data_IF_985577618826
#
_entry.id   IF_985577618826
#
_cell.length_a   1.000
_cell.length_b   1.000
_cell.length_c   1.000
_cell.angle_alpha   90.00
_cell.angle_beta   90.00
_cell.angle_gamma   90.00
#
_symmetry.space_group_name_H-M   'P 1'
#
loop_
_entity.id
_entity.type
_entity.pdbx_description
1 polymer ?
#
# COMPACT_ATOMS: atom_id res chain seq x y z
N UNK A 1 -5.30 -3.92 17.25
CA UNK A 1 -6.02 -4.76 16.15
C UNK A 1 -6.86 -5.53 16.04
N UNK A 2 -6.86 -6.33 17.20
CA UNK A 2 -8.19 -7.55 17.13
C UNK A 2 -9.71 -7.26 16.83
N UNK A 3 -9.97 -6.16 17.02
CA UNK A 3 -11.34 -5.79 16.78
C UNK A 3 -11.34 -5.11 15.16
N UNK A 4 -10.56 -4.48 14.67
CA UNK A 4 -10.41 -4.11 13.60
C UNK A 4 -9.96 -5.03 11.85
N UNK A 5 -9.38 -6.29 12.69
CA UNK A 5 -9.25 -7.35 11.99
C UNK A 5 -10.41 -8.33 12.17
N UNK A 6 -11.28 -8.24 13.22
CA UNK A 6 -12.90 -9.24 12.64
C UNK A 6 -13.67 -8.11 12.20
N UNK A 7 -13.66 -6.75 12.13
CA UNK A 7 -14.91 -6.17 11.39
C UNK A 7 -14.15 -6.24 9.91
N UNK A 8 -12.61 -6.18 9.39
CA UNK A 8 -12.45 -6.42 8.09
C UNK A 8 -13.17 -8.03 7.54
N UNK A 9 -12.55 -9.11 8.15
CA UNK A 9 -13.33 -10.36 7.62
C UNK A 9 -14.83 -10.21 7.64
N UNK A 10 -15.49 -9.45 8.51
CA UNK A 10 -16.75 -9.32 8.42
C UNK A 10 -17.41 -9.16 7.10
N UNK A 11 -16.94 -7.47 6.81
CA UNK A 11 -16.72 -6.88 5.45
C UNK A 11 -16.38 -7.86 4.31
N UNK A 12 -15.60 -8.35 4.46
CA UNK A 12 -14.90 -9.20 3.38
C UNK A 12 -16.32 -10.35 3.14
N UNK A 13 -16.70 -10.84 4.35
CA UNK A 13 -17.84 -12.07 4.16
C UNK A 13 -18.66 -11.66 3.60
N UNK A 14 -19.66 -10.16 4.03
CA UNK A 14 -20.72 -9.41 3.20
C UNK A 14 -20.17 -9.32 2.15
N UNK A 15 -19.69 -8.98 1.65
CA UNK A 15 -19.15 -8.48 0.22
C UNK A 15 -18.43 -9.59 -0.91
N UNK A 16 -18.41 -11.11 -0.24
CA UNK A 16 -18.10 -11.89 -1.20
C UNK A 16 -16.85 -11.41 -0.99
N UNK A 17 -15.80 -10.62 -1.21
CA UNK A 17 -14.66 -10.64 -1.38
C UNK A 17 -13.83 -12.19 -1.60
N UNK A 18 -13.18 -12.48 -2.76
CA UNK A 18 -12.28 -13.62 -3.14
C UNK A 18 -10.96 -13.24 -2.73
N UNK A 19 -10.83 -13.67 -1.15
CA UNK A 19 -9.07 -13.56 -0.75
C UNK A 19 -8.45 -14.91 -0.54
N UNK A 20 -7.36 -14.74 -0.97
CA UNK A 20 -6.33 -15.34 -1.08
C UNK A 20 -6.29 -16.23 0.19
N UNK A 21 -5.43 -17.41 1.12
CA UNK A 21 -5.36 -18.23 1.93
C UNK A 21 -4.12 -17.36 2.81
N UNK A 22 -4.17 -17.67 3.96
CA UNK A 22 -3.57 -16.69 4.97
C UNK A 22 -1.94 -17.59 4.63
N UNK A 23 -0.64 -16.68 5.06
CA UNK A 23 0.61 -17.27 4.82
C UNK A 23 1.13 -17.40 6.58
N UNK A 24 2.54 -18.00 6.39
CA UNK A 24 3.16 -18.79 8.00
C UNK A 24 4.30 -16.81 7.97
N UNK A 25 3.99 -16.95 9.03
CA UNK A 25 5.73 -16.53 9.40
C UNK A 25 7.00 -16.76 8.59
N UNK A 26 7.44 -18.19 8.44
CA UNK A 26 8.01 -18.35 7.39
C UNK A 26 8.12 -17.73 6.05
N UNK A 27 6.88 -17.31 5.65
CA UNK A 27 7.01 -17.23 4.27
C UNK A 27 7.12 -15.44 4.02
N UNK A 28 6.55 -14.79 5.22
CA UNK A 28 6.77 -13.50 5.52
C UNK A 28 8.26 -13.13 5.57
N UNK A 29 8.98 -14.12 6.03
CA UNK A 29 10.09 -14.04 6.82
C UNK A 29 11.14 -13.73 5.49
N UNK A 30 10.78 -15.22 4.49
CA UNK A 30 11.50 -15.27 3.43
C UNK A 30 11.25 -13.86 2.25
N UNK A 31 9.97 -13.18 2.32
CA UNK A 31 10.09 -12.16 1.77
C UNK A 31 11.12 -10.70 1.74
N UNK A 32 10.54 -10.60 3.32
CA UNK A 32 11.67 -10.01 3.73
C UNK A 32 13.15 -10.05 4.00
N UNK A 33 13.33 -10.90 4.04
CA UNK A 33 15.00 -11.24 3.86
C UNK A 33 15.71 -11.32 1.96
N UNK A 34 14.41 -11.35 1.36
CA UNK A 34 14.31 -11.02 -0.20
C UNK A 34 14.40 -9.88 -0.67
N UNK A 35 14.16 -9.04 0.16
CA UNK A 35 13.95 -7.36 0.15
C UNK A 35 14.40 -6.50 0.88
N UNK A 36 15.43 -7.07 2.13
CA UNK A 36 16.10 -6.31 2.46
C UNK A 36 15.42 -5.40 3.21
N UNK A 37 14.26 -5.90 4.03
CA UNK A 37 13.21 -4.93 4.91
C UNK A 37 12.55 -5.49 5.77
N UNK A 38 11.43 -5.03 6.63
CA UNK A 38 10.58 -5.52 7.38
C UNK A 38 9.31 -5.52 7.19
N UNK A 39 8.40 -5.77 6.39
CA UNK A 39 6.81 -5.59 6.53
C UNK A 39 6.29 -4.91 8.07
N UNK A 40 5.87 -3.65 7.67
CA UNK A 40 4.77 -3.01 8.63
C UNK A 40 4.22 -4.30 9.71
N UNK A 41 3.93 -3.61 11.29
CA UNK A 41 3.29 -4.85 11.67
C UNK A 41 1.58 -4.97 11.14
N UNK A 42 1.13 -3.62 11.09
CA UNK A 42 -0.75 -4.08 10.21
C UNK A 42 -0.71 -5.00 9.30
N UNK A 43 0.19 -4.68 8.45
CA UNK A 43 0.48 -5.85 6.69
C UNK A 43 0.58 -7.12 7.04
N UNK A 44 1.94 -7.63 8.23
CA UNK A 44 1.96 -8.83 8.86
C UNK A 44 0.45 -9.34 9.08
N UNK A 45 -0.11 -8.75 10.07
CA UNK A 45 -1.21 -9.00 10.85
C UNK A 45 -2.23 -9.36 9.64
N UNK A 46 -2.50 -8.40 8.88
CA UNK A 46 -3.34 -9.38 7.72
C UNK A 46 -3.04 -10.15 6.88
N UNK A 47 -1.60 -10.67 6.58
CA UNK A 47 -1.37 -11.86 6.25
C UNK A 47 -1.52 -12.68 6.78
N UNK A 48 -1.09 -13.00 7.98
CA UNK A 48 -1.24 -14.06 8.83
C UNK A 48 -2.59 -14.44 9.27
N UNK A 49 -3.64 -13.18 9.14
CA UNK A 49 -4.84 -13.98 10.05
C UNK A 49 -5.98 -13.46 9.08
N UNK A 50 -5.88 -12.51 8.36
CA UNK A 50 -7.17 -12.37 7.31
C UNK A 50 -7.08 -12.92 5.95
N UNK A 51 -6.50 -12.94 5.13
CA UNK A 51 -5.48 -13.31 4.08
C UNK A 51 -4.36 -12.68 3.11
N UNK A 52 -4.06 -13.38 1.88
CA UNK A 52 -2.56 -13.12 1.47
C UNK A 52 -3.55 -12.67 -0.16
N UNK A 53 -3.75 -11.62 -0.92
CA UNK A 53 -4.33 -10.65 -1.89
C UNK A 53 -5.36 -11.01 -1.70
N UNK A 54 -6.31 -10.31 -3.01
CA UNK A 54 -7.84 -10.46 -3.12
C UNK A 54 -8.27 -9.92 -4.67
N UNK A 55 -9.51 -10.27 -4.89
CA UNK A 55 -9.80 -9.70 -6.36
C UNK A 55 -11.39 -9.79 -6.00
N UNK A 56 -11.73 -8.54 -5.92
CA UNK A 56 -13.76 -8.69 -5.23
C UNK A 56 -14.15 -8.93 -7.13
N UNK A 57 -14.81 -9.88 -7.08
CA UNK A 57 -15.50 -10.19 -8.22
C UNK A 57 -16.47 -9.10 -8.98
N UNK A 58 -17.28 -8.24 -7.82
CA UNK A 58 -18.08 -7.15 -7.94
C UNK A 58 -17.71 -6.39 -8.93
N UNK A 59 -16.32 -5.77 -8.45
CA UNK A 59 -15.95 -4.95 -8.86
C UNK A 59 -14.37 -5.36 -9.92
N UNK A 60 -14.66 -6.40 -10.52
CA UNK A 60 -14.28 -7.11 -11.78
C UNK A 60 -13.81 -6.13 -13.00
N UNK A 61 -12.76 -6.08 -13.00
CA UNK A 61 -12.85 -5.18 -14.14
C UNK A 61 -12.17 -3.09 -14.21
N UNK A 62 -13.29 -3.09 -13.04
CA UNK A 62 -13.02 -1.93 -12.43
C UNK A 62 -12.20 -1.17 -11.26
N UNK A 63 -11.57 -2.54 -10.56
CA UNK A 63 -10.60 -2.23 -9.87
C UNK A 63 -9.06 -3.35 -9.79
N UNK A 64 -8.36 -2.99 -10.13
CA UNK A 64 -7.03 -4.05 -9.94
C UNK A 64 -7.39 -4.95 -8.52
N UNK A 65 -6.52 -6.30 -8.59
CA UNK A 65 -6.28 -7.12 -8.16
C UNK A 65 -5.26 -6.47 -6.59
N UNK A 66 -5.77 -7.05 -5.61
CA UNK A 66 -4.48 -6.51 -4.75
C UNK A 66 -3.39 -8.59 -4.76
N UNK A 67 -2.58 -7.83 -4.88
CA UNK A 67 -1.11 -8.92 -5.32
C UNK A 67 -0.92 -9.78 -3.74
N UNK A 68 -0.90 -10.67 -4.16
CA UNK A 68 -0.20 -11.99 -3.27
C UNK A 68 1.04 -11.63 -3.04
N UNK A 69 1.73 -12.05 -2.24
CA UNK A 69 3.11 -11.68 -1.43
C UNK A 69 3.90 -12.27 -2.21
N UNK A 70 3.46 -13.41 -3.05
CA UNK A 70 4.42 -14.12 -3.69
C UNK A 70 4.58 -14.01 -5.41
N UNK A 71 3.49 -12.98 -5.93
CA UNK A 71 3.36 -12.14 -7.09
C UNK A 71 3.87 -10.97 -7.08
N UNK A 72 4.70 -10.30 -5.87
CA UNK A 72 5.57 -9.07 -5.91
C UNK A 72 6.65 -9.45 -6.25
N UNK A 73 7.26 -8.53 -7.12
CA UNK A 73 8.61 -8.29 -7.30
C UNK A 73 9.82 -8.53 -6.16
N UNK A 74 10.33 -8.78 -6.02
CA UNK A 74 11.24 -8.52 -5.09
C UNK A 74 12.00 -7.54 -5.93
N UNK A 75 12.55 -6.62 -4.70
CA UNK A 75 13.68 -5.76 -5.05
C UNK A 75 14.06 -4.97 -3.67
N UNK A 76 15.35 -4.65 -3.48
CA UNK A 76 16.02 -4.30 -2.21
C UNK A 76 14.97 -2.97 -1.68
N UNK A 77 14.40 -2.96 -0.82
CA UNK A 77 13.25 -2.15 -0.31
C UNK A 77 14.02 -0.76 1.05
N UNK A 78 15.42 -1.24 0.91
CA UNK A 78 16.73 -0.82 2.41
C UNK A 78 16.14 0.72 2.52
N UNK A 79 16.72 1.37 1.34
CA UNK A 79 16.63 2.65 1.43
C UNK A 79 14.96 3.21 1.23
N UNK A 80 15.02 4.15 2.59
CA UNK A 80 13.62 4.74 3.16
C UNK A 80 13.56 5.67 1.71
N UNK A 81 12.11 5.80 1.83
CA UNK A 81 11.43 7.23 1.12
C UNK A 81 11.60 8.17 2.50
N UNK A 82 11.74 9.35 1.90
CA UNK A 82 12.28 10.71 3.16
C UNK A 82 10.32 11.34 3.16
N UNK A 83 9.61 11.21 1.94
CA UNK A 83 8.60 12.44 1.63
C UNK A 83 7.85 12.22 3.02
N UNK A 84 7.22 13.10 3.12
CA UNK A 84 5.86 13.25 4.45
C UNK A 84 4.69 13.57 3.79
N UNK A 85 4.93 14.34 2.76
CA UNK A 85 3.86 14.52 2.39
C UNK A 85 3.90 14.07 0.69
N UNK A 86 2.58 14.41 0.00
CA UNK A 86 2.66 13.77 -2.00
C UNK A 86 3.81 15.04 -2.41
N UNK A 87 3.83 14.68 -3.68
CA UNK A 87 5.33 15.62 -4.41
C UNK A 87 4.86 15.47 -5.47
N UNK A 88 4.22 16.13 -6.34
CA UNK A 88 3.71 16.24 -8.25
C UNK A 88 5.24 17.08 -8.74
N UNK A 89 5.95 16.56 -9.35
CA UNK A 89 6.97 16.53 -9.88
C UNK A 89 6.62 17.25 -11.48
N UNK A 90 5.53 16.66 -12.11
CA UNK A 90 5.09 17.12 -13.26
C UNK A 90 5.00 18.73 -12.74
N UNK A 91 4.65 19.24 -11.68
CA UNK A 91 4.81 20.62 -11.28
C UNK A 91 5.68 21.67 -11.26
N UNK A 92 7.03 21.12 -11.03
CA UNK A 92 8.41 21.00 -9.93
C UNK A 92 8.81 22.19 -10.96
N UNK A 93 9.16 23.52 -10.92
CA UNK A 93 10.26 24.02 -11.70
C UNK A 93 11.85 24.15 -11.70
N UNK A 94 11.76 23.70 -10.27
CA UNK A 94 13.16 23.53 -9.94
C UNK A 94 13.49 22.45 -10.51
N UNK A 95 14.82 22.58 -11.59
CA UNK A 95 15.70 21.43 -12.07
C UNK A 95 16.61 20.43 -10.89
N UNK A 96 17.37 21.32 -10.24
CA UNK A 96 17.71 20.66 -9.13
C UNK A 96 17.02 19.54 -7.98
N UNK A 97 15.34 19.47 -7.73
CA UNK A 97 14.58 18.55 -7.48
C UNK A 97 14.04 17.56 -8.47
N UNK A 98 14.48 17.69 -9.91
CA UNK A 98 14.06 16.79 -10.55
C UNK A 98 15.31 15.73 -10.95
N UNK A 99 16.41 16.71 -10.77
CA UNK A 99 17.27 15.08 -10.54
C UNK A 99 17.40 13.80 -10.24
N UNK A 100 18.23 12.96 -10.67
CA UNK A 100 18.07 11.25 -10.22
C UNK A 100 18.85 11.51 -8.89
N UNK A 101 19.38 12.28 -8.43
CA UNK A 101 20.01 11.99 -7.36
C UNK A 101 18.90 12.33 -6.07
N UNK A 102 18.11 13.75 -6.53
CA UNK A 102 16.89 13.94 -6.07
C UNK A 102 16.23 13.05 -5.80
N UNK A 103 15.14 12.60 -6.80
CA UNK A 103 14.42 11.40 -7.03
C UNK A 103 14.69 10.17 -5.92
N UNK A 104 16.30 9.39 -6.23
CA UNK A 104 16.55 8.47 -5.54
C UNK A 104 16.69 9.33 -3.67
N UNK A 105 16.92 10.38 -3.43
CA UNK A 105 16.90 10.65 -1.99
C UNK A 105 15.07 10.53 -1.26
N UNK A 106 14.55 11.23 -2.29
CA UNK A 106 12.97 11.26 -1.50
C UNK A 106 12.52 10.39 -2.00
N UNK A 107 12.35 9.50 -2.78
CA UNK A 107 11.51 8.09 -3.01
C UNK A 107 12.12 6.92 -2.37
N UNK A 108 13.97 7.10 -2.03
CA UNK A 108 14.35 6.08 -1.74
C UNK A 108 13.94 4.37 -3.15
N UNK A 109 14.02 3.15 -2.41
CA UNK A 109 13.43 1.81 -2.94
C UNK A 109 12.12 2.29 -3.34
N UNK A 110 11.18 3.26 -3.14
CA UNK A 110 9.45 2.92 -2.81
C UNK A 110 8.83 2.30 -2.04
N UNK A 111 7.98 1.32 -2.16
CA UNK A 111 7.48 0.61 -1.16
C UNK A 111 7.09 -0.65 -1.89
N UNK A 112 6.13 -1.52 -1.18
CA UNK A 112 6.02 -2.98 -1.60
C UNK A 112 4.45 -2.88 -2.51
N UNK A 113 4.57 -3.09 -3.87
CA UNK A 113 3.88 -2.70 -4.65
C UNK A 113 2.32 -3.95 -4.91
N UNK A 114 1.84 -2.92 -3.82
CA UNK A 114 0.01 -3.62 -3.56
C UNK A 114 -0.44 -4.11 -4.87
N UNK A 115 -0.71 -3.20 -5.78
CA UNK A 115 -1.63 -2.97 -6.94
C UNK A 115 -0.93 -2.54 -7.90
N UNK A 116 -1.05 -2.95 -8.99
CA UNK A 116 -1.01 -1.95 -10.43
C UNK A 116 -2.32 -1.60 -11.07
N UNK A 117 -2.51 -0.17 -11.10
CA UNK A 117 -3.58 0.39 -11.26
C UNK A 117 -3.70 0.15 -12.98
N UNK A 118 -2.34 -0.10 -13.69
CA UNK A 118 -2.07 0.52 -15.41
C UNK A 118 -1.55 1.80 -15.42
N UNK A 119 -1.43 2.20 -16.36
CA UNK A 119 -0.83 3.39 -17.17
C UNK A 119 0.38 3.99 -15.82
N UNK A 120 1.12 3.15 -15.45
CA UNK A 120 2.05 3.66 -14.36
C UNK A 120 1.66 4.08 -13.51
N UNK A 121 0.55 3.77 -12.87
CA UNK A 121 0.53 4.17 -11.71
C UNK A 121 0.19 2.85 -10.88
N UNK A 122 0.40 3.18 -9.15
CA UNK A 122 0.76 1.74 -8.73
C UNK A 122 0.14 1.98 -7.11
N UNK A 123 -0.30 1.45 -6.19
CA UNK A 123 -0.12 1.53 -5.11
C UNK A 123 0.63 0.80 -3.62
N UNK A 124 1.51 1.28 -3.38
CA UNK A 124 2.59 0.93 -2.22
C UNK A 124 3.05 1.24 -1.09
N UNK A 125 3.00 -0.09 -0.67
CA UNK A 125 3.12 0.06 0.88
C UNK A 125 4.53 0.31 1.53
N UNK A 126 4.33 1.93 2.19
CA UNK A 126 5.88 2.42 2.33
C UNK A 126 6.24 1.40 3.85
N UNK A 127 7.67 1.04 3.42
CA UNK A 127 8.31 -0.46 4.44
C UNK A 127 9.45 0.48 5.41
N UNK A 128 10.17 1.71 4.79
CA UNK A 128 11.31 2.82 5.04
C UNK A 128 10.93 3.50 5.11
N UNK A 129 11.33 4.68 6.21
CA UNK A 129 11.13 6.00 6.37
C UNK A 129 9.94 6.81 7.18
N UNK A 130 9.65 7.82 7.40
CA UNK A 130 8.54 8.76 8.11
C UNK A 130 7.66 8.12 7.82
N UNK A 131 6.75 7.46 6.83
CA UNK A 131 5.68 7.20 6.47
C UNK A 131 5.57 5.80 6.86
N UNK A 132 6.33 4.97 7.51
CA UNK A 132 6.06 3.44 7.79
C UNK A 132 4.68 3.06 7.61
N UNK A 133 4.70 2.15 6.73
CA UNK A 133 2.75 1.33 7.34
C UNK A 133 1.90 2.28 6.49
N UNK A 134 1.85 3.54 5.64
CA UNK A 134 1.20 3.92 4.93
C UNK A 134 0.66 2.93 3.39
N UNK A 135 0.15 3.24 2.90
CA UNK A 135 -0.27 3.15 1.69
C UNK A 135 -0.53 4.50 0.62
N UNK A 136 0.85 4.45 -0.34
CA UNK A 136 0.96 5.73 -1.55
C UNK A 136 0.39 5.28 -2.90
N UNK A 137 0.01 6.18 -3.25
CA UNK A 137 -0.09 5.99 -4.64
C UNK A 137 0.80 6.87 -5.76
N UNK A 138 1.56 6.03 -6.52
CA UNK A 138 3.19 6.28 -7.18
C UNK A 138 2.20 6.52 -8.87
N UNK A 139 2.71 7.23 -9.29
CA UNK A 139 2.35 7.89 -10.63
C UNK A 139 3.76 8.07 -11.65
N UNK A 140 3.76 8.32 -12.55
CA UNK A 140 4.98 8.77 -13.87
C UNK A 140 4.98 10.77 -13.78
N UNK A 141 3.90 11.21 -12.93
CA UNK A 141 3.92 12.50 -12.64
C UNK A 141 3.80 13.01 -11.16
N UNK A 142 3.70 11.82 -9.97
CA UNK A 142 3.85 12.38 -8.47
C UNK A 142 3.54 11.30 -7.69
N UNK A 143 3.63 11.36 -6.34
CA UNK A 143 3.41 10.50 -5.53
C UNK A 143 2.00 11.32 -4.47
N UNK A 144 1.53 10.75 -3.62
CA UNK A 144 0.96 10.84 -2.50
C UNK A 144 0.07 9.83 -1.72
N UNK A 145 0.23 10.07 -0.42
CA UNK A 145 -0.38 9.21 0.44
C UNK A 145 -2.25 8.69 -0.08
N UNK A 146 -2.38 7.53 0.26
CA UNK A 146 -4.00 7.31 -0.32
C UNK A 146 -4.85 7.91 0.60
N UNK A 147 -4.39 7.70 2.07
CA UNK A 147 -5.13 8.03 3.62
C UNK A 147 -4.01 8.62 3.90
N UNK A 148 -4.45 9.72 4.73
CA UNK A 148 -3.23 10.44 5.49
C UNK A 148 -3.50 9.53 6.77
N UNK A 149 -2.00 9.18 7.44
CA UNK A 149 -1.99 8.63 8.54
C UNK A 149 -2.46 7.21 9.09
N UNK A 150 -3.12 6.65 7.68
CA UNK A 150 -3.74 4.93 8.15
C UNK A 150 -2.55 4.10 7.73
N UNK A 151 -2.79 3.38 8.49
CA UNK A 151 -1.51 1.72 8.41
C UNK A 151 -2.18 1.23 7.49
N UNK A 152 -1.79 0.04 6.99
CA UNK A 152 -2.14 -1.15 6.07
C UNK A 152 -3.58 -1.52 6.40
N UNK A 153 -4.27 -1.58 7.69
CA UNK A 153 -5.50 -2.41 8.03
C UNK A 153 -6.57 -0.78 8.28
N UNK A 154 -6.34 0.19 8.25
CA UNK A 154 -7.38 1.27 8.07
C UNK A 154 -7.21 1.26 6.36
N UNK A 155 -6.35 1.23 5.55
CA UNK A 155 -6.02 1.37 4.23
C UNK A 155 -7.54 0.61 3.66
N UNK A 156 -6.90 -0.71 3.92
CA UNK A 156 -7.39 -2.10 3.65
C UNK A 156 -9.24 -2.09 3.81
N UNK A 157 -9.34 -1.41 5.00
CA UNK A 157 -10.64 -1.15 5.51
C UNK A 157 -11.78 -0.02 4.43
N UNK A 158 -10.83 0.94 4.44
CA UNK A 158 -11.44 1.97 3.46
C UNK A 158 -11.26 2.01 1.74
N UNK A 159 -10.56 0.93 1.52
CA UNK A 159 -11.06 0.01 -0.06
C UNK A 159 -11.77 -0.62 -0.14
N UNK A 160 -11.97 -1.57 0.67
CA UNK A 160 -13.27 -2.43 0.67
C UNK A 160 -14.81 -1.29 0.95
N UNK A 161 -14.60 -0.66 1.72
CA UNK A 161 -15.83 0.08 1.95
C UNK A 161 -16.28 0.92 0.89
N UNK A 162 -14.73 1.36 0.18
CA UNK A 162 -15.37 2.43 -1.17
C UNK A 162 -15.31 1.36 -2.51
N UNK A 163 -15.77 -0.02 -2.40
CA UNK A 163 -15.57 -0.68 -3.57
C UNK A 163 -14.26 -0.65 -4.70
N UNK A 164 -12.95 -0.26 -3.67
CA UNK A 164 -11.53 -0.23 -4.98
C UNK A 164 -11.88 0.93 -5.43
N UNK A 165 -12.65 2.02 -4.94
CA UNK A 165 -12.65 3.50 -5.74
C UNK A 165 -11.37 4.30 -5.18
N UNK A 166 -10.64 4.41 -6.06
CA UNK A 166 -8.85 5.67 -5.66
C UNK A 166 -9.90 7.07 -4.69
N UNK A 167 -10.59 7.00 -6.14
CA UNK A 167 -11.29 8.55 -5.68
C UNK A 167 -11.80 8.94 -4.10
N UNK A 168 -11.92 8.02 -3.64
CA UNK A 168 -12.55 7.52 -2.11
C UNK A 168 -11.74 8.46 -1.32
N UNK A 169 -10.14 8.23 -1.72
CA UNK A 169 -9.21 7.76 -0.26
C UNK A 169 -8.66 8.88 -0.61
N UNK A 170 -8.71 10.87 -2.04
CA UNK A 170 -8.59 11.95 -2.04
C UNK A 170 -9.05 12.48 -1.03
N UNK A 171 -10.27 12.31 -0.81
CA UNK A 171 -11.03 13.14 0.21
C UNK A 171 -11.66 12.79 1.50
N UNK A 172 -10.91 11.49 1.83
CA UNK A 172 -10.77 11.02 2.81
C UNK A 172 -9.93 11.99 4.08
N UNK A 173 -10.61 12.86 4.90
CA UNK A 173 -9.97 13.21 6.15
C UNK A 173 -9.73 12.23 7.17
N UNK A 174 -8.36 12.22 7.50
CA UNK A 174 -7.87 11.37 8.98
C UNK A 174 -8.38 12.11 10.05
N UNK A 175 -9.43 11.69 10.92
CA UNK A 175 -9.86 11.84 12.19
C UNK A 175 -8.92 11.59 13.17
N UNK A 176 -7.68 11.91 13.27
CA UNK A 176 -7.28 11.73 14.43
C UNK A 176 -8.18 11.24 15.53
N UNK A 177 -8.06 10.67 16.25
CA UNK A 177 -8.87 10.05 17.59
C UNK A 177 -9.08 11.35 18.60
N UNK A 178 -10.57 11.58 18.29
CA UNK A 178 -10.54 12.61 19.78
C UNK A 178 -10.61 12.22 20.46
#
# INVERSE_FOLDING_TARGET
YPSVIERIKTKIAQKNISMGPTISETEIAAFESACNTRLPQAYRLFLLEVGDGWNDPETEGIASPIHRLAEIEHKDLSLPMTLTDGWVWEDEEDEEQLSDESFERKLGNQGVELMDEGCGMTYELITAGPCTGEVWSFSDVGVSPCCERQDFLGWSELWIDSDGDPDYFKDYVYKEDA
#
